data_IF_831533637195
#
_entry.id   IF_831533637195
#
_cell.length_a   1.000
_cell.length_b   1.000
_cell.length_c   1.000
_cell.angle_alpha   90.00
_cell.angle_beta   90.00
_cell.angle_gamma   90.00
#
_symmetry.space_group_name_H-M   'P 1'
#
loop_
_entity.id
_entity.type
_entity.pdbx_description
1 polymer ?
#
# COMPACT_ATOMS: atom_id res chain seq x y z
N UNK A 1 13.29 -8.05 -16.35
CA UNK A 1 13.46 -8.37 -14.69
C UNK A 1 14.17 -7.27 -13.87
N UNK A 2 13.37 -5.57 -13.84
CA UNK A 2 13.97 -4.78 -12.74
C UNK A 2 12.39 -4.47 -12.32
N UNK A 3 11.68 -4.85 -12.50
CA UNK A 3 10.42 -4.56 -11.74
C UNK A 3 10.39 -4.66 -10.23
N UNK A 4 10.89 -5.60 -9.69
CA UNK A 4 11.71 -5.92 -7.99
C UNK A 4 12.23 -4.92 -7.49
N UNK A 5 13.12 -4.49 -8.25
CA UNK A 5 14.04 -3.42 -8.19
C UNK A 5 13.76 -2.11 -8.11
N UNK A 6 12.70 -1.73 -8.76
CA UNK A 6 12.26 -0.67 -9.37
C UNK A 6 10.83 0.07 -8.12
N UNK A 7 10.70 -1.32 -7.58
CA UNK A 7 9.57 -0.88 -6.41
C UNK A 7 10.07 -0.57 -5.19
N UNK A 8 11.22 -1.68 -5.13
CA UNK A 8 12.07 -1.31 -3.96
C UNK A 8 12.43 0.24 -3.90
N UNK A 9 13.19 0.77 -5.01
CA UNK A 9 14.10 1.89 -5.46
C UNK A 9 12.43 2.92 -5.11
N UNK A 10 11.67 3.37 -5.43
CA UNK A 10 10.39 4.07 -5.49
C UNK A 10 9.67 3.79 -3.92
N UNK A 11 10.05 2.42 -3.25
CA UNK A 11 9.18 2.27 -1.76
C UNK A 11 10.55 3.39 -1.06
N UNK A 12 12.03 3.11 -1.13
CA UNK A 12 12.68 3.42 -0.64
C UNK A 12 13.03 5.01 -0.34
N UNK A 13 13.11 5.82 -1.93
CA UNK A 13 12.91 7.50 -1.73
C UNK A 13 11.34 8.10 -1.58
N UNK A 14 10.35 7.41 -1.61
CA UNK A 14 9.05 8.08 -0.94
C UNK A 14 8.70 7.35 0.32
N UNK A 15 8.81 6.26 0.91
CA UNK A 15 8.82 6.09 2.41
C UNK A 15 9.69 5.86 3.30
N UNK A 16 11.05 5.33 3.11
CA UNK A 16 12.47 5.54 4.19
C UNK A 16 12.36 6.73 3.90
N UNK A 17 13.20 7.72 3.17
CA UNK A 17 14.11 8.89 3.15
C UNK A 17 13.09 10.47 3.35
N UNK A 18 11.50 10.12 3.41
CA UNK A 18 10.39 10.81 4.02
C UNK A 18 10.55 10.21 5.69
N UNK A 19 10.01 9.06 6.08
CA UNK A 19 10.22 8.90 7.54
C UNK A 19 11.49 8.92 8.19
N UNK A 20 12.66 9.16 7.68
CA UNK A 20 13.80 9.46 8.70
C UNK A 20 13.62 11.07 9.03
N UNK A 21 13.12 11.93 8.14
CA UNK A 21 13.02 13.49 8.81
C UNK A 21 11.97 13.64 9.90
N UNK A 22 12.41 14.38 10.64
CA UNK A 22 11.87 14.25 12.29
C UNK A 22 10.44 14.55 12.11
N UNK A 23 10.23 15.75 11.39
CA UNK A 23 8.67 16.51 10.56
C UNK A 23 7.73 15.54 10.57
N UNK A 24 8.19 14.46 10.12
CA UNK A 24 6.88 13.52 9.26
C UNK A 24 6.79 12.55 10.51
N UNK A 25 7.28 11.95 11.40
CA UNK A 25 7.12 10.91 12.10
C UNK A 25 6.03 10.60 12.32
N UNK A 26 5.97 11.36 13.06
CA UNK A 26 3.76 11.48 13.40
C UNK A 26 3.09 10.85 12.56
N UNK A 27 3.33 10.80 11.47
CA UNK A 27 2.58 9.88 10.25
C UNK A 27 3.79 8.78 9.70
N UNK A 28 4.99 8.65 10.11
CA UNK A 28 5.04 7.14 9.88
C UNK A 28 5.40 5.99 11.32
N UNK A 29 5.17 6.66 11.96
CA UNK A 29 5.36 5.36 13.61
C UNK A 29 4.76 4.70 13.65
N UNK A 30 3.11 5.00 12.87
CA UNK A 30 2.12 3.71 12.94
C UNK A 30 2.23 3.16 11.74
N UNK A 31 3.36 2.17 11.71
CA UNK A 31 3.42 1.15 10.61
C UNK A 31 2.27 0.19 10.35
N UNK A 32 1.29 0.16 12.06
CA UNK A 32 0.12 -0.21 12.02
C UNK A 32 -0.83 -0.14 11.07
N UNK A 33 -0.96 1.04 11.34
CA UNK A 33 -1.71 1.74 10.47
C UNK A 33 -1.96 1.93 9.00
N UNK A 34 -0.68 1.91 8.62
CA UNK A 34 -0.59 2.23 7.30
C UNK A 34 -0.28 1.22 6.34
N UNK A 35 0.89 0.35 7.04
CA UNK A 35 2.09 -0.82 5.91
C UNK A 35 0.65 -1.82 6.24
N UNK A 36 0.52 -2.40 7.14
CA UNK A 36 -0.04 -3.62 7.79
C UNK A 36 -1.09 -4.26 6.81
N UNK A 37 -2.46 -3.07 6.90
CA UNK A 37 -3.58 -3.06 6.08
C UNK A 37 -2.77 -3.19 4.24
N UNK A 38 -2.17 -2.71 4.03
CA UNK A 38 -1.66 -2.66 2.40
C UNK A 38 -1.68 -3.79 2.32
N UNK A 39 -0.44 -4.55 3.24
CA UNK A 39 0.49 -5.53 2.98
C UNK A 39 -1.42 -6.39 2.49
N UNK A 40 -2.21 -6.58 3.56
CA UNK A 40 -3.24 -7.88 3.69
C UNK A 40 -3.85 -7.33 2.21
N UNK A 41 -4.34 -6.57 1.97
CA UNK A 41 -4.62 -6.37 1.03
C UNK A 41 -3.97 -6.80 -0.19
N UNK A 42 -3.01 -5.92 -0.25
CA UNK A 42 -2.13 -6.87 -1.40
C UNK A 42 -2.20 -8.06 -1.39
N UNK A 43 -1.82 -9.03 -0.22
CA UNK A 43 -2.33 -10.34 -0.10
C UNK A 43 -3.36 -11.78 -1.03
N UNK A 44 -4.36 -10.15 -0.48
CA UNK A 44 -6.00 -10.81 -1.28
C UNK A 44 -5.94 -10.07 -2.86
N UNK A 45 -5.81 -9.81 -3.47
CA UNK A 45 -5.76 -9.41 -4.39
C UNK A 45 -4.33 -9.92 -5.57
N UNK A 46 -3.46 -10.51 -4.83
CA UNK A 46 -2.23 -11.62 -4.98
C UNK A 46 -2.94 -12.93 -5.54
N UNK A 47 -3.94 -13.40 -4.41
CA UNK A 47 -4.59 -14.63 -4.30
C UNK A 47 -5.75 -14.72 -4.78
N UNK A 48 -6.08 -13.57 -5.51
CA UNK A 48 -7.49 -13.35 -6.11
C UNK A 48 -8.52 -13.77 -5.48
N UNK A 49 -8.56 -13.18 -4.02
CA UNK A 49 -9.71 -13.19 -3.28
C UNK A 49 -10.42 -12.17 -3.14
N UNK A 50 -10.08 -10.92 -3.68
CA UNK A 50 -10.62 -9.97 -4.21
C UNK A 50 -10.13 -9.60 -5.69
N UNK A 51 -10.96 -9.08 -6.38
CA UNK A 51 -10.46 -8.41 -7.71
C UNK A 51 -10.26 -6.53 -7.58
N UNK A 52 -9.68 -5.75 -8.48
CA UNK A 52 -9.38 -4.57 -8.38
C UNK A 52 -10.65 -3.88 -8.55
N UNK A 53 -11.08 -3.10 -8.11
CA UNK A 53 -12.51 -2.31 -8.14
C UNK A 53 -13.93 -2.92 -7.76
N UNK A 54 -13.70 -4.35 -6.92
CA UNK A 54 -14.43 -5.02 -6.69
C UNK A 54 -15.78 -4.00 -5.33
N UNK A 55 -15.52 -3.72 -4.79
CA UNK A 55 -16.10 -2.72 -3.71
C UNK A 55 -16.87 -1.56 -4.90
N UNK A 56 -15.96 -0.67 -5.22
CA UNK A 56 -17.00 0.31 -6.49
C UNK A 56 -17.86 -0.33 -7.38
N UNK A 57 -17.72 -1.53 -7.93
CA UNK A 57 -18.79 -1.99 -8.87
C UNK A 57 -19.64 -2.54 -8.05
N UNK A 58 -19.67 -3.18 -6.76
CA UNK A 58 -20.72 -3.85 -6.20
C UNK A 58 -21.54 -2.15 -5.83
N UNK A 59 -20.81 -1.55 -5.34
CA UNK A 59 -21.80 -0.28 -5.23
C UNK A 59 -22.27 0.57 -6.27
N UNK A 60 -22.02 0.79 -7.25
CA UNK A 60 -22.07 0.99 -8.75
C UNK A 60 -23.69 0.14 -9.12
N UNK A 61 -23.74 -1.30 -8.65
CA UNK A 61 -24.35 -2.26 -9.00
C UNK A 61 -25.83 -2.29 -7.98
N UNK A 62 -25.60 -1.51 -6.99
CA UNK A 62 -26.57 -1.27 -5.31
C UNK A 62 -27.36 -0.38 -5.49
N UNK A 63 -27.40 0.35 -6.46
CA UNK A 63 -27.73 1.90 -7.35
C UNK A 63 -29.01 1.76 -8.11
#
# INVERSE_FOLDING_TARGET
MYTILNYATAFWTVVVMNCIQPVNWQYCYRVDQWLVPELHEGWKLYTGETVPYQNERDYLKGL
#
